data_IF_291550505060
#
_entry.id   IF_291550505060
#
_cell.length_a   1.000
_cell.length_b   1.000
_cell.length_c   1.000
_cell.angle_alpha   90.00
_cell.angle_beta   90.00
_cell.angle_gamma   90.00
#
_symmetry.space_group_name_H-M   'P 1'
#
loop_
_entity.id
_entity.type
_entity.pdbx_description
1 polymer ?
#
# COMPACT_ATOMS: atom_id res chain seq x y z
N UNK A 1 -14.30 -1.75 6.81
CA UNK A 1 -14.96 -0.58 5.89
C UNK A 1 -14.74 -1.19 4.69
N UNK A 2 -15.61 -0.08 3.81
CA UNK A 2 -15.16 -0.79 2.36
C UNK A 2 -14.27 0.59 1.60
N UNK A 3 -12.95 0.59 1.05
CA UNK A 3 -12.41 1.13 0.46
C UNK A 3 -12.75 2.66 -0.33
N UNK A 4 -13.02 3.71 0.05
CA UNK A 4 -13.04 4.75 -0.94
C UNK A 4 -13.57 4.67 -2.43
N UNK A 5 -14.16 4.67 -3.22
CA UNK A 5 -14.87 4.41 -4.16
C UNK A 5 -14.46 5.76 -4.77
N UNK A 6 -14.06 7.05 -4.40
CA UNK A 6 -13.63 8.16 -5.21
C UNK A 6 -12.37 8.36 -5.57
N UNK A 7 -11.29 7.75 -4.42
CA UNK A 7 -9.69 7.80 -4.95
C UNK A 7 -9.43 6.69 -6.12
N UNK A 8 -8.61 7.84 -6.98
CA UNK A 8 -8.32 6.70 -8.34
C UNK A 8 -7.52 5.29 -8.41
N UNK A 9 -6.76 5.23 -7.37
CA UNK A 9 -6.17 4.35 -6.43
C UNK A 9 -6.91 2.83 -5.99
N UNK A 10 -8.33 3.20 -6.27
CA UNK A 10 -9.37 2.32 -5.86
C UNK A 10 -10.04 1.56 -6.91
N UNK A 11 -9.57 2.02 -8.18
CA UNK A 11 -9.91 1.47 -10.00
C UNK A 11 -8.40 0.52 -9.75
N UNK A 12 -8.91 -0.67 -9.85
CA UNK A 12 -8.25 -1.83 -9.90
C UNK A 12 -7.64 -2.34 -8.82
N UNK A 13 -8.26 -1.77 -7.81
CA UNK A 13 -7.67 -2.70 -6.59
C UNK A 13 -8.35 -4.09 -6.37
N UNK A 14 -7.27 -4.95 -6.10
CA UNK A 14 -8.15 -6.74 -6.29
C UNK A 14 -9.00 -7.15 -4.67
N UNK A 15 -10.20 -7.85 -4.97
CA UNK A 15 -10.67 -8.03 -3.97
C UNK A 15 -9.94 -8.44 -2.61
N UNK A 16 -10.38 -7.66 -1.67
CA UNK A 16 -9.95 -8.04 -0.06
C UNK A 16 -9.75 -9.45 0.15
N UNK A 17 -8.34 -10.12 0.80
CA UNK A 17 -8.12 -11.32 1.03
C UNK A 17 -7.50 -12.26 -0.76
N UNK A 18 -7.09 -11.31 -1.63
CA UNK A 18 -6.63 -11.55 -2.69
C UNK A 18 -5.72 -12.47 -2.50
N UNK A 19 -5.17 -13.59 -3.48
CA UNK A 19 -3.58 -14.47 -3.20
C UNK A 19 -2.54 -12.82 -3.64
N UNK A 20 -1.71 -13.52 -3.06
CA UNK A 20 -0.04 -13.01 -2.81
C UNK A 20 0.30 -11.79 -3.75
N UNK A 21 0.41 -12.69 -5.32
CA UNK A 21 1.08 -12.31 -6.47
C UNK A 21 -0.21 -11.45 -7.13
N UNK A 22 -1.27 -11.33 -7.12
CA UNK A 22 -2.00 -10.42 -7.55
C UNK A 22 -2.11 -8.54 -6.39
N UNK A 23 -1.79 -9.10 -5.08
CA UNK A 23 -1.37 -8.04 -4.62
C UNK A 23 -0.30 -7.57 -4.93
N UNK A 24 0.95 -7.91 -4.89
CA UNK A 24 2.22 -7.78 -5.54
C UNK A 24 2.30 -7.13 -7.07
N UNK A 25 1.28 -7.61 -7.55
CA UNK A 25 1.17 -7.14 -9.28
C UNK A 25 0.54 -5.58 -9.10
N UNK A 26 -0.40 -5.96 -8.18
CA UNK A 26 -0.99 -4.59 -8.13
C UNK A 26 -0.32 -3.36 -7.46
N UNK A 27 0.68 -3.67 -6.42
CA UNK A 27 1.48 -2.57 -5.73
C UNK A 27 2.92 -2.19 -7.15
N UNK A 28 3.10 -3.19 -7.25
CA UNK A 28 4.27 -2.95 -8.69
C UNK A 28 3.51 -2.33 -9.68
N UNK A 29 2.03 -2.23 -9.88
CA UNK A 29 1.43 -1.60 -11.03
C UNK A 29 1.14 0.49 -10.80
N UNK A 30 0.83 0.12 -9.30
CA UNK A 30 0.41 1.45 -8.91
C UNK A 30 1.59 2.80 -8.47
N UNK A 31 2.91 2.06 -7.92
CA UNK A 31 4.44 2.52 -8.47
C UNK A 31 5.20 2.33 -9.46
N UNK A 32 5.24 1.60 -10.44
CA UNK A 32 5.13 1.96 -11.76
C UNK A 32 5.06 2.99 -12.32
N UNK A 33 3.41 3.47 -12.38
CA UNK A 33 2.29 4.73 -13.07
C UNK A 33 2.47 5.62 -12.37
N UNK A 34 2.53 5.63 -11.06
CA UNK A 34 2.81 6.98 -10.23
C UNK A 34 4.28 7.77 -10.22
N UNK A 35 5.33 7.24 -10.84
CA UNK A 35 6.34 7.31 -10.64
C UNK A 35 7.35 7.58 -11.76
N UNK A 36 7.30 8.90 -12.45
CA UNK A 36 7.66 8.94 -13.69
C UNK A 36 9.34 9.01 -13.36
N UNK A 37 9.87 8.77 -12.26
CA UNK A 37 11.27 8.99 -12.01
C UNK A 37 11.66 7.72 -11.34
N UNK A 38 10.74 6.62 -11.53
CA UNK A 38 10.96 5.20 -11.26
C UNK A 38 12.17 5.00 -11.76
N UNK A 39 13.17 5.10 -12.57
CA UNK A 39 14.19 4.40 -13.88
C UNK A 39 15.62 5.10 -12.94
N UNK A 40 15.10 6.00 -12.33
CA UNK A 40 16.17 6.24 -11.16
C UNK A 40 16.74 5.92 -10.05
N UNK A 41 15.60 5.62 -9.45
CA UNK A 41 15.92 4.84 -8.22
C UNK A 41 15.78 3.58 -8.40
N UNK A 42 15.17 2.56 -9.17
CA UNK A 42 14.92 1.64 -9.61
C UNK A 42 16.78 1.24 -10.52
N UNK A 43 17.44 2.38 -10.67
CA UNK A 43 18.97 1.35 -11.16
C UNK A 43 19.86 1.21 -9.53
N UNK A 44 19.66 2.40 -8.81
CA UNK A 44 20.25 2.34 -7.76
C UNK A 44 19.67 0.95 -6.72
N UNK A 45 18.73 0.49 -7.16
CA UNK A 45 18.43 -0.39 -5.82
C UNK A 45 18.41 -1.57 -6.67
N UNK A 46 18.92 -2.80 -6.20
CA UNK A 46 18.84 -4.06 -6.33
C UNK A 46 18.19 -4.63 -6.50
N UNK A 47 17.68 -5.19 -7.82
CA UNK A 47 16.28 -5.90 -8.24
C UNK A 47 15.72 -6.67 -7.04
N UNK A 48 16.28 -7.66 -6.58
CA UNK A 48 15.78 -8.41 -6.04
C UNK A 48 14.56 -7.30 -4.36
N UNK A 49 14.72 -6.01 -3.82
CA UNK A 49 14.35 -5.55 -3.43
C UNK A 49 13.41 -4.37 -4.22
N UNK A 50 13.25 -4.24 -5.28
CA UNK A 50 11.97 -3.48 -6.03
C UNK A 50 10.83 -3.85 -5.68
N UNK A 51 10.42 -5.43 -5.23
CA UNK A 51 9.25 -5.23 -4.75
C UNK A 51 8.71 -5.29 -3.58
N UNK A 52 9.60 -5.23 -2.40
CA UNK A 52 10.00 -4.57 -1.35
C UNK A 52 9.18 -2.57 -1.52
N UNK A 53 9.97 -2.27 -2.21
CA UNK A 53 9.86 -0.86 -2.44
C UNK A 53 8.33 -0.78 -2.76
N UNK A 54 8.04 -1.63 -4.04
CA UNK A 54 6.75 -1.15 -4.44
C UNK A 54 5.57 -1.33 -2.98
N UNK A 55 5.99 -2.02 -3.01
CA UNK A 55 4.72 -2.62 -1.46
C UNK A 55 4.87 -1.38 -0.53
N UNK A 56 5.94 -0.81 -0.16
CA UNK A 56 5.82 0.45 0.98
C UNK A 56 5.34 1.81 0.23
N UNK A 57 5.85 1.62 -0.84
CA UNK A 57 5.16 2.78 -1.83
C UNK A 57 4.16 3.21 -2.10
N UNK A 58 3.23 1.99 -2.11
CA UNK A 58 1.59 2.19 -2.30
C UNK A 58 1.26 1.80 -1.06
N UNK A 59 1.95 1.49 -0.12
CA UNK A 59 1.19 1.74 1.41
C UNK A 59 1.32 3.36 1.67
N UNK A 60 2.16 4.49 1.11
CA UNK A 60 2.58 5.68 1.10
C UNK A 60 1.36 6.66 0.63
N UNK A 61 1.13 6.06 -0.44
CA UNK A 61 0.30 6.40 -2.11
C UNK A 61 -1.04 6.54 -1.39
N UNK A 62 -1.42 5.06 -0.47
CA UNK A 62 -2.72 4.87 -0.03
C UNK A 62 -3.02 6.10 0.92
N UNK A 63 -1.93 6.17 2.17
CA UNK A 63 -2.06 7.56 2.60
C UNK A 63 -2.09 8.81 2.94
N UNK A 64 -1.55 9.28 1.61
CA UNK A 64 -1.48 10.45 1.01
C UNK A 64 -2.68 10.66 0.29
N UNK A 65 -3.07 9.87 -0.47
CA UNK A 65 -4.56 10.30 -1.11
C UNK A 65 -5.47 10.23 -0.15
N UNK A 66 -5.38 9.44 0.82
CA UNK A 66 -6.64 9.63 2.02
C UNK A 66 -6.94 10.71 2.56
N UNK A 67 -5.47 11.56 2.83
CA UNK A 67 -5.42 12.61 3.36
C UNK A 67 -5.83 13.79 2.46
N UNK A 68 -5.09 13.42 1.24
CA UNK A 68 -5.30 14.78 0.62
C UNK A 68 -6.54 14.60 -0.59
N UNK A 69 -6.88 13.89 -0.59
CA UNK A 69 -8.21 13.27 -2.15
C UNK A 69 -9.75 13.88 -1.33
N UNK A 70 -9.86 13.87 0.15
CA UNK A 70 -10.76 13.49 0.76
C UNK A 70 -11.39 14.49 0.89
N UNK A 71 -12.16 15.35 0.37
CA UNK A 71 -12.67 16.82 1.06
C UNK A 71 -12.74 17.12 2.16
N UNK A 72 -13.49 15.98 3.34
CA UNK A 72 -14.24 16.42 4.31
C UNK A 72 -13.09 15.90 5.96
N UNK A 73 -12.10 16.90 6.19
CA UNK A 73 -11.42 16.55 7.47
C UNK A 73 -11.83 15.65 8.12
N UNK A 74 -13.16 15.05 8.75
CA UNK A 74 -13.59 14.30 9.54
C UNK A 74 -13.62 13.06 8.63
N UNK A 75 -13.95 12.94 7.76
CA UNK A 75 -13.79 12.06 6.87
C UNK A 75 -12.64 11.28 6.47
N UNK A 76 -11.42 12.13 6.46
CA UNK A 76 -10.23 11.59 6.54
C UNK A 76 -9.53 11.14 7.14
N UNK A 77 -10.12 11.27 8.56
CA UNK A 77 -9.51 10.75 9.76
C UNK A 77 -10.21 10.11 10.18
N UNK A 78 -11.43 9.82 10.06
CA UNK A 78 -11.88 8.47 9.89
C UNK A 78 -10.85 7.42 8.99
N UNK A 79 -11.04 7.81 7.69
CA UNK A 79 -10.28 6.90 6.60
C UNK A 79 -8.93 6.30 7.13
N UNK A 80 -7.79 7.79 7.48
CA UNK A 80 -6.90 7.36 8.31
C UNK A 80 -6.98 6.40 9.27
N UNK A 81 -7.82 6.16 9.80
CA UNK A 81 -8.01 5.07 11.12
C UNK A 81 -8.37 3.95 10.59
N UNK A 82 -8.96 4.01 9.82
CA UNK A 82 -9.22 2.62 9.30
C UNK A 82 -8.07 2.13 8.54
N UNK A 83 -7.20 3.03 8.04
CA UNK A 83 -6.02 2.17 7.39
C UNK A 83 -5.23 2.23 8.23
N UNK A 84 -4.87 2.76 9.21
CA UNK A 84 -3.99 2.12 10.82
C UNK A 84 -4.21 0.82 11.24
N UNK A 85 -5.81 0.75 10.96
CA UNK A 85 -6.12 -0.05 11.58
C UNK A 85 -6.12 -1.90 10.77
N UNK A 86 -5.93 -1.35 9.28
CA UNK A 86 -5.23 -2.48 8.21
C UNK A 86 -4.12 -2.56 8.63
N UNK A 87 -3.20 -1.82 8.91
CA UNK A 87 -1.68 -2.12 9.37
C UNK A 87 -1.86 -2.48 10.75
N UNK A 88 -2.20 -2.74 11.97
CA UNK A 88 -2.52 -3.26 13.13
C UNK A 88 -2.62 -5.06 12.49
N UNK A 89 -3.62 -4.88 11.61
CA UNK A 89 -4.07 -6.27 11.29
C UNK A 89 -2.42 -7.15 10.32
N UNK A 90 -2.42 -6.36 9.64
CA UNK A 90 -1.02 -6.79 8.80
C UNK A 90 0.20 -7.32 9.85
N UNK A 91 0.62 -6.55 11.13
CA UNK A 91 1.55 -6.87 11.72
C UNK A 91 0.96 -8.07 12.61
N UNK A 92 -0.38 -8.50 12.82
CA UNK A 92 -1.03 -9.30 13.81
C UNK A 92 -1.02 -10.59 12.74
N UNK A 93 -0.67 -10.62 11.83
CA UNK A 93 -0.72 -11.82 10.70
C UNK A 93 -2.09 -12.13 10.03
N UNK A 94 -2.94 -11.21 9.63
CA UNK A 94 -4.28 -11.20 9.11
C UNK A 94 -4.28 -9.86 8.72
N UNK A 95 -3.76 -9.70 7.48
CA UNK A 95 -4.04 -8.92 6.18
C UNK A 95 -5.23 -8.78 5.52
N UNK A 96 -5.92 -8.26 5.09
CA UNK A 96 -7.32 -8.23 4.32
C UNK A 96 -7.19 -7.28 3.10
N UNK A 97 -6.91 -5.46 3.02
CA UNK A 97 -6.40 -4.46 2.30
C UNK A 97 -5.04 -6.19 1.38
N UNK A 98 -5.04 -5.52 -0.22
CA UNK A 98 -4.44 -6.16 -0.87
C UNK A 98 -2.72 -5.10 -1.05
N UNK A 99 -2.72 -3.79 -0.37
CA UNK A 99 -1.82 -3.39 0.06
C UNK A 99 -1.29 -4.20 0.94
N UNK A 100 -1.80 -4.53 2.16
CA UNK A 100 -1.24 -4.92 3.25
C UNK A 100 -0.82 -6.28 2.71
N UNK A 101 -1.84 -7.27 2.05
CA UNK A 101 -1.22 -8.93 1.89
C UNK A 101 -0.28 -8.79 0.97
N UNK A 102 0.17 -7.60 0.24
CA UNK A 102 1.49 -7.83 -0.67
C UNK A 102 3.16 -7.08 0.61
N UNK A 103 2.41 -6.12 1.42
CA UNK A 103 3.34 -5.46 2.37
C UNK A 103 3.70 -6.79 3.68
N UNK A 104 3.45 -7.39 3.46
CA UNK A 104 3.34 -8.63 4.95
C UNK A 104 4.58 -9.40 4.68
N UNK A 105 4.77 -9.61 3.79
CA UNK A 105 6.58 -10.49 3.75
C UNK A 105 7.76 -9.27 3.54
N UNK A 106 6.94 -8.36 3.17
CA UNK A 106 8.14 -7.00 3.01
C UNK A 106 8.42 -6.52 4.68
N UNK A 107 7.40 -6.35 5.64
CA UNK A 107 7.89 -6.16 6.68
C UNK A 107 8.44 -7.74 7.77
N UNK A 108 8.23 -8.60 7.14
CA UNK A 108 8.65 -10.17 7.85
C UNK A 108 10.24 -9.84 7.20
N UNK A 109 10.27 -10.08 6.21
CA UNK A 109 11.91 -10.15 5.29
C UNK A 109 12.57 -9.46 5.95
N UNK A 110 12.22 -8.06 5.77
CA UNK A 110 13.23 -6.97 5.92
C UNK A 110 13.23 -6.74 7.49
N UNK A 111 12.06 -7.33 8.42
CA UNK A 111 12.49 -6.88 9.93
C UNK A 111 12.10 -4.92 10.26
N UNK A 112 10.98 -5.16 9.34
CA UNK A 112 10.69 -3.34 9.38
C UNK A 112 9.50 -3.01 10.65
N UNK A 113 9.83 -2.68 11.46
CA UNK A 113 8.90 -2.26 12.75
C UNK A 113 7.97 -1.79 12.09
N UNK A 114 6.87 -1.90 12.93
CA UNK A 114 5.61 -1.17 13.05
C UNK A 114 5.81 0.69 13.29
N UNK A 115 6.47 1.32 13.77
CA UNK A 115 6.86 2.77 13.87
C UNK A 115 8.42 2.96 13.16
N UNK A 116 8.05 3.83 12.51
CA UNK A 116 9.01 4.73 12.04
C UNK A 116 10.51 4.22 12.63
#
# INVERSE_FOLDING_TARGET
MQPPVELELSRQLPPSGCPPAAAQDYTRRLATHHYENFSVVSWLLPRRLHQHFYNVYAYCSWADDLGDEVSSSARALELLGWWESELRNCYAGSPSHPVFVALKPTVEECQIPIEP
#
